data_IF_041702280227
#
_entry.id   IF_041702280227
#
_cell.length_a   1.000
_cell.length_b   1.000
_cell.length_c   1.000
_cell.angle_alpha   90.00
_cell.angle_beta   90.00
_cell.angle_gamma   90.00
#
_symmetry.space_group_name_H-M   'P 1'
#
loop_
_entity.id
_entity.type
_entity.pdbx_description
1 polymer ?
#
# COMPACT_ATOMS: atom_id res chain seq x y z
N UNK A 1 1.65 -20.95 0.30
CA UNK A 1 2.31 -20.62 -1.43
C UNK A 1 1.16 -19.51 -2.01
N UNK A 2 1.96 -18.75 -2.66
CA UNK A 2 1.18 -17.77 -3.31
C UNK A 2 0.69 -18.32 -4.59
N UNK A 3 -0.65 -18.59 -4.83
CA UNK A 3 -1.27 -19.86 -5.63
C UNK A 3 -0.64 -19.50 -7.82
N UNK A 4 0.20 -18.34 -7.50
CA UNK A 4 0.81 -18.02 -8.96
C UNK A 4 2.00 -17.40 -8.92
N UNK A 5 3.45 -17.73 -9.48
CA UNK A 5 4.75 -17.14 -9.26
C UNK A 5 4.72 -15.17 -9.55
N UNK A 6 4.21 -14.75 -8.24
CA UNK A 6 3.80 -13.43 -8.18
C UNK A 6 5.25 -12.48 -7.98
N UNK A 7 5.99 -12.24 -8.69
CA UNK A 7 6.90 -11.12 -8.50
C UNK A 7 7.54 -10.40 -7.72
N UNK A 8 5.88 -9.69 -6.91
CA UNK A 8 5.85 -8.55 -6.14
C UNK A 8 4.57 -8.51 -5.57
N UNK A 9 4.00 -7.93 -4.80
CA UNK A 9 3.03 -7.36 -3.89
C UNK A 9 2.80 -5.36 -4.21
N UNK A 10 1.43 -5.08 -4.50
CA UNK A 10 0.90 -3.95 -4.50
C UNK A 10 -0.06 -4.07 -3.71
N UNK A 11 -0.52 -3.39 -2.78
CA UNK A 11 -1.92 -2.93 -1.90
C UNK A 11 -2.13 -1.77 -2.63
N UNK A 12 -4.03 -2.18 -2.52
CA UNK A 12 -4.61 -0.60 -3.20
C UNK A 12 -5.97 -0.53 -2.06
N UNK A 13 -5.88 1.08 -1.47
CA UNK A 13 -7.11 1.21 -0.76
C UNK A 13 -7.87 2.12 -0.95
N UNK A 14 -9.19 2.50 -0.97
CA UNK A 14 -9.77 3.63 -0.60
C UNK A 14 -10.67 4.06 -0.32
N UNK A 15 -10.13 5.84 -0.11
CA UNK A 15 -10.69 6.36 0.95
C UNK A 15 -11.89 7.05 0.59
N UNK A 16 -13.34 6.50 0.38
CA UNK A 16 -14.13 6.93 -0.61
C UNK A 16 -15.15 8.64 -0.61
N UNK A 17 -14.48 8.95 0.91
CA UNK A 17 -15.09 10.17 1.29
C UNK A 17 -14.25 11.19 2.31
N UNK A 18 -12.86 10.77 1.64
CA UNK A 18 -11.59 11.50 2.57
C UNK A 18 -10.53 11.67 1.44
N UNK A 19 -9.66 12.37 1.97
CA UNK A 19 -8.12 12.52 1.35
C UNK A 19 -7.54 11.04 1.48
N UNK A 20 -6.36 10.87 0.52
CA UNK A 20 -5.22 9.88 0.71
C UNK A 20 -4.76 9.82 1.71
N UNK A 21 -4.55 10.54 2.58
CA UNK A 21 -3.32 10.81 3.94
C UNK A 21 -3.73 9.13 4.56
N UNK A 22 -2.57 8.68 5.08
CA UNK A 22 -2.74 7.22 5.91
C UNK A 22 -3.52 7.36 7.38
N UNK A 23 -3.94 6.62 7.84
CA UNK A 23 -4.10 6.38 9.09
C UNK A 23 -3.22 5.71 9.92
N UNK A 24 -3.09 5.71 11.12
CA UNK A 24 -2.34 4.92 11.84
C UNK A 24 -2.68 3.44 11.31
N UNK A 25 -3.79 3.14 11.90
CA UNK A 25 -4.41 1.85 10.77
C UNK A 25 -3.47 1.50 9.39
N UNK A 26 -3.73 2.00 8.40
CA UNK A 26 -2.74 2.06 7.70
C UNK A 26 -1.59 1.49 7.39
N UNK A 27 -0.95 2.85 8.06
CA UNK A 27 0.74 2.36 8.64
C UNK A 27 1.00 0.83 9.30
N UNK A 28 0.49 0.86 9.84
CA UNK A 28 0.94 -0.61 11.01
C UNK A 28 0.23 -1.96 9.89
N UNK A 29 -0.68 -1.42 9.42
CA UNK A 29 -0.99 -2.82 8.13
C UNK A 29 0.51 -2.96 6.93
N UNK A 30 0.64 -1.59 6.53
CA UNK A 30 1.79 -1.53 5.71
C UNK A 30 3.11 -2.62 6.77
N UNK A 31 3.24 -2.14 7.42
CA UNK A 31 4.19 -2.44 8.15
C UNK A 31 4.22 -3.90 8.11
N UNK A 32 3.40 -4.73 8.89
CA UNK A 32 3.17 -5.72 8.87
C UNK A 32 3.20 -6.59 7.40
N UNK A 33 2.36 -6.03 6.52
CA UNK A 33 2.86 -6.07 5.18
C UNK A 33 3.75 -6.49 4.65
N UNK A 34 4.88 -5.49 4.67
CA UNK A 34 6.15 -5.25 4.41
C UNK A 34 7.29 -6.35 4.75
N UNK A 35 6.58 -6.74 6.33
CA UNK A 35 7.49 -8.29 6.97
C UNK A 35 7.21 -9.42 6.25
N UNK A 36 5.62 -9.60 6.27
CA UNK A 36 4.84 -10.67 5.57
C UNK A 36 5.96 -10.74 3.95
N UNK A 37 5.77 -9.94 3.17
CA UNK A 37 6.41 -9.69 1.87
C UNK A 37 7.89 -10.69 2.11
N UNK A 38 8.92 -9.97 2.80
CA UNK A 38 10.19 -10.44 3.41
C UNK A 38 10.03 -11.75 3.89
N UNK A 39 9.71 -12.39 4.50
CA UNK A 39 9.60 -13.61 4.96
C UNK A 39 8.81 -14.70 3.86
N UNK A 40 8.06 -14.32 3.07
CA UNK A 40 7.93 -15.02 2.09
C UNK A 40 8.94 -14.81 0.58
N UNK A 41 9.33 -13.82 0.71
CA UNK A 41 10.62 -13.82 -0.16
C UNK A 41 10.04 -13.26 -1.50
N UNK A 42 8.65 -12.59 -1.35
CA UNK A 42 7.80 -11.63 -2.27
C UNK A 42 8.56 -9.92 -2.41
N UNK A 43 8.56 -9.69 -3.62
CA UNK A 43 8.93 -7.87 -3.35
C UNK A 43 7.93 -7.49 -3.33
N UNK A 44 7.44 -6.50 -1.91
CA UNK A 44 6.68 -5.19 -1.20
C UNK A 44 7.07 -4.41 -2.59
N UNK A 45 6.09 -3.62 -3.34
CA UNK A 45 6.24 -2.86 -4.22
C UNK A 45 5.60 -1.54 -3.99
N UNK A 46 4.35 -1.15 -3.25
CA UNK A 46 3.86 -0.41 -2.72
C UNK A 46 2.37 -0.68 -2.28
N UNK A 47 1.83 0.47 -1.31
CA UNK A 47 0.74 0.65 -0.50
C UNK A 47 0.21 1.72 -0.91
N UNK A 48 -0.93 1.71 -1.80
CA UNK A 48 -1.72 3.44 -2.38
C UNK A 48 -2.85 3.12 -1.91
N UNK A 49 -2.89 4.56 -1.68
CA UNK A 49 -4.19 5.02 -0.71
C UNK A 49 -4.64 5.82 -2.13
N UNK A 50 -6.11 5.62 -2.41
CA UNK A 50 -6.59 6.41 -3.45
C UNK A 50 -7.79 7.28 -2.46
N UNK A 51 -7.80 8.26 -2.97
CA UNK A 51 -8.82 9.69 -2.05
C UNK A 51 -9.81 10.26 -2.94
N UNK A 52 -10.31 11.20 -2.79
CA UNK A 52 -11.62 11.75 -3.99
C UNK A 52 -10.44 12.39 -4.76
N UNK A 53 -9.34 13.23 -4.16
CA UNK A 53 -8.76 14.51 -5.14
C UNK A 53 -7.23 13.90 -5.07
N UNK A 54 -7.12 12.66 -5.00
CA UNK A 54 -5.48 12.72 -5.41
C UNK A 54 -5.45 10.80 -4.78
N UNK A 55 -4.21 10.55 -4.64
CA UNK A 55 -3.61 9.30 -3.78
C UNK A 55 -2.70 9.34 -2.92
N UNK A 56 -2.12 8.75 -2.06
CA UNK A 56 -0.85 8.55 -1.55
C UNK A 56 -0.33 7.35 -1.89
N UNK A 57 1.39 7.27 -2.11
CA UNK A 57 2.44 6.28 -2.30
C UNK A 57 3.16 6.18 -0.98
N UNK A 58 2.92 5.21 -0.34
CA UNK A 58 3.65 4.16 0.55
C UNK A 58 5.53 3.87 0.10
N UNK A 59 5.77 3.77 -0.79
CA UNK A 59 6.99 3.84 -1.04
C UNK A 59 7.61 5.52 -1.79
N UNK A 60 6.79 5.84 -2.44
CA UNK A 60 7.28 7.31 -2.42
C UNK A 60 7.23 8.63 -0.90
N UNK A 61 6.18 8.01 -0.21
CA UNK A 61 6.02 8.42 0.51
C UNK A 61 5.23 10.29 0.40
N UNK A 62 4.64 10.11 -0.25
CA UNK A 62 4.04 11.04 -1.07
C UNK A 62 2.48 11.25 -1.19
N UNK A 63 1.92 12.31 -0.95
CA UNK A 63 0.36 12.61 -1.90
C UNK A 63 0.96 13.24 -3.45
N UNK A 64 0.00 12.96 -4.18
CA UNK A 64 -0.34 13.19 -5.72
C UNK A 64 -1.83 13.41 -5.90
N UNK A 65 -1.87 14.61 -6.02
CA UNK A 65 -3.79 15.25 -6.40
C UNK A 65 -3.53 15.23 -8.05
N UNK A 66 -5.06 14.98 -8.28
CA UNK A 66 -5.19 14.73 -10.27
C UNK A 66 -4.89 15.87 -10.69
#
# INVERSE_FOLDING_TARGET
MTQNFASGLICIHNHPFGDATPSKEDESFTSALKEFCKLMGIKFLDHIIFGKEGFYSFNKRMTRDY
#
